data_IF_908823161529
#
_entry.id   IF_908823161529
#
_cell.length_a   1.000
_cell.length_b   1.000
_cell.length_c   1.000
_cell.angle_alpha   90.00
_cell.angle_beta   90.00
_cell.angle_gamma   90.00
#
_symmetry.space_group_name_H-M   'P 1'
#
loop_
_entity.id
_entity.type
_entity.pdbx_description
1 polymer ?
#
# COMPACT_ATOMS: atom_id res chain seq x y z
N UNK A 1 -2.35 12.74 19.47
CA UNK A 1 -1.23 11.54 19.97
C UNK A 1 -0.73 11.28 18.42
N UNK A 2 0.68 12.08 17.78
CA UNK A 2 0.94 11.81 16.42
C UNK A 2 1.29 10.14 16.05
N UNK A 3 0.16 9.83 15.37
CA UNK A 3 0.06 8.64 14.26
C UNK A 3 1.70 8.05 13.90
N UNK A 4 2.25 6.97 14.61
CA UNK A 4 3.74 6.51 14.07
C UNK A 4 3.36 5.04 13.69
N UNK A 5 4.37 4.64 12.54
CA UNK A 5 4.47 3.10 12.18
C UNK A 5 4.30 2.05 13.52
N UNK A 6 4.35 2.51 14.28
CA UNK A 6 4.14 1.01 15.36
C UNK A 6 3.08 1.53 16.01
N UNK A 7 1.84 2.30 15.91
CA UNK A 7 0.32 3.02 16.62
C UNK A 7 0.12 2.28 15.40
N UNK A 8 0.12 2.26 14.13
CA UNK A 8 -0.50 1.86 12.83
C UNK A 8 -0.39 0.09 12.66
N UNK A 9 1.07 -0.42 12.86
CA UNK A 9 1.01 -2.22 13.31
C UNK A 9 0.26 -2.16 14.61
N UNK A 10 0.08 -1.76 15.50
CA UNK A 10 -0.71 -2.12 16.70
C UNK A 10 -1.99 -2.06 16.73
N UNK A 11 -2.37 -1.27 15.88
CA UNK A 11 -3.76 -1.22 15.56
C UNK A 11 -4.32 -2.30 14.17
N UNK A 12 -3.81 -2.33 13.42
CA UNK A 12 -4.13 -3.04 12.20
C UNK A 12 -4.05 -4.48 13.12
N UNK A 13 -2.76 -5.07 13.87
CA UNK A 13 -2.50 -6.27 14.31
C UNK A 13 -3.68 -6.98 15.50
N UNK A 14 -4.13 -5.80 16.13
CA UNK A 14 -5.20 -6.27 16.81
C UNK A 14 -6.51 -6.21 16.13
N UNK A 15 -6.56 -5.89 14.72
CA UNK A 15 -7.65 -6.13 13.94
C UNK A 15 -7.33 -7.71 13.23
N UNK A 16 -6.46 -8.51 13.53
CA UNK A 16 -6.01 -10.11 12.97
C UNK A 16 -5.19 -9.92 12.15
N UNK A 17 -4.84 -8.72 11.76
CA UNK A 17 -3.60 -8.78 10.37
C UNK A 17 -1.80 -8.93 11.59
N UNK A 18 -1.23 -9.93 10.40
CA UNK A 18 0.23 -10.28 10.91
C UNK A 18 1.17 -9.60 10.84
N UNK A 19 1.62 -8.71 12.06
CA UNK A 19 3.27 -7.62 12.29
C UNK A 19 3.72 -7.66 11.26
N UNK A 20 4.45 -9.22 10.64
CA UNK A 20 5.28 -9.22 10.12
C UNK A 20 4.75 -8.35 8.46
N UNK A 21 3.73 -9.16 8.07
CA UNK A 21 2.85 -8.08 7.30
C UNK A 21 3.03 -6.80 7.00
N UNK A 22 2.41 -6.13 7.96
CA UNK A 22 2.24 -4.77 8.07
C UNK A 22 3.38 -4.28 8.18
N UNK A 23 4.83 -4.51 8.59
CA UNK A 23 6.08 -4.17 8.86
C UNK A 23 6.22 -4.21 7.53
N UNK A 24 6.64 -5.07 6.79
CA UNK A 24 7.05 -5.06 5.09
C UNK A 24 5.90 -4.24 4.46
N UNK A 25 4.64 -4.04 4.92
CA UNK A 25 3.95 -2.98 3.48
C UNK A 25 4.61 -1.54 4.25
N UNK A 26 4.98 -1.33 5.52
CA UNK A 26 5.32 0.08 5.72
C UNK A 26 6.90 0.08 5.46
N UNK A 27 7.58 -0.86 5.59
CA UNK A 27 8.63 -0.44 4.67
C UNK A 27 8.84 -0.18 3.39
N UNK A 28 8.38 -0.83 2.09
CA UNK A 28 8.78 -0.75 1.58
C UNK A 28 7.49 0.90 0.84
N UNK A 29 6.39 1.47 1.80
CA UNK A 29 6.17 2.59 1.77
C UNK A 29 7.06 3.66 1.97
N UNK A 30 8.13 3.50 2.94
CA UNK A 30 8.62 4.39 3.35
C UNK A 30 10.12 3.87 2.04
N UNK A 31 10.68 3.13 0.98
CA UNK A 31 11.53 3.09 0.15
C UNK A 31 10.55 3.69 -0.93
N UNK A 32 9.38 3.84 -1.45
CA UNK A 32 8.93 4.59 -2.44
C UNK A 32 8.78 5.61 -1.72
N UNK A 33 8.54 6.51 -0.95
CA UNK A 33 9.18 7.87 -0.93
C UNK A 33 10.57 8.12 -0.84
N UNK A 34 11.33 7.49 -0.38
CA UNK A 34 12.67 7.57 -0.29
C UNK A 34 13.36 7.55 -2.34
N UNK A 35 12.94 6.83 -2.57
CA UNK A 35 13.67 6.88 -4.16
C UNK A 35 12.78 7.29 -5.27
N UNK A 36 11.44 7.98 -5.00
CA UNK A 36 11.05 9.24 -5.97
C UNK A 36 11.78 9.48 -5.55
N UNK A 37 12.12 10.30 -3.88
CA UNK A 37 12.78 12.05 -3.80
C UNK A 37 14.37 11.72 -4.58
N UNK A 38 14.78 10.46 -4.69
CA UNK A 38 16.18 10.01 -5.47
C UNK A 38 16.18 9.99 -6.60
N UNK A 39 15.02 10.17 -7.27
CA UNK A 39 14.28 10.75 -8.78
C UNK A 39 14.91 8.80 -9.50
N UNK A 40 15.18 8.02 -8.58
CA UNK A 40 14.61 6.15 -9.23
C UNK A 40 13.50 6.00 -9.41
N UNK A 41 13.07 6.44 -10.31
CA UNK A 41 11.82 5.74 -10.97
C UNK A 41 10.99 4.17 -11.25
N UNK A 42 12.64 3.50 -11.64
CA UNK A 42 12.53 1.90 -11.81
C UNK A 42 12.19 1.45 -10.16
N UNK A 43 13.19 1.40 -9.51
CA UNK A 43 12.61 0.91 -7.56
C UNK A 43 11.77 1.35 -7.29
N UNK A 44 11.44 2.97 -7.31
CA UNK A 44 10.14 3.09 -7.01
C UNK A 44 8.84 2.60 -7.27
N UNK A 45 8.88 2.90 -8.35
CA UNK A 45 7.61 1.62 -9.10
C UNK A 45 7.62 0.31 -8.78
N UNK A 46 8.59 -0.55 -8.58
CA UNK A 46 8.90 -1.60 -8.24
C UNK A 46 8.39 -1.97 -6.66
N UNK A 47 8.77 -0.84 -5.53
CA UNK A 47 8.43 -1.12 -4.47
C UNK A 47 7.12 -0.21 -4.51
N UNK A 48 6.53 0.06 -5.15
CA UNK A 48 4.78 0.55 -5.11
C UNK A 48 3.93 -1.07 -5.52
N UNK A 49 4.68 -1.61 -6.72
CA UNK A 49 4.38 -3.03 -6.69
C UNK A 49 3.91 -3.88 -5.79
N UNK A 50 5.08 -4.48 -5.13
CA UNK A 50 5.08 -5.08 -3.81
C UNK A 50 4.40 -4.75 -2.25
N UNK A 51 4.42 -3.18 -2.29
CA UNK A 51 3.37 -2.57 -1.32
C UNK A 51 2.10 -2.62 -2.03
N UNK A 52 1.56 -2.43 -3.45
CA UNK A 52 -0.05 -2.73 -3.56
C UNK A 52 -0.28 -4.42 -3.26
N UNK A 53 1.15 -5.69 -3.74
CA UNK A 53 0.45 -6.81 -3.47
C UNK A 53 0.50 -7.06 -1.69
N UNK A 54 1.19 -6.47 -0.82
CA UNK A 54 1.02 -6.47 0.61
C UNK A 54 -0.15 -5.86 0.78
N UNK A 55 -0.48 -5.29 0.25
CA UNK A 55 -2.03 -4.34 0.43
C UNK A 55 -3.50 -5.19 0.23
N UNK A 56 -3.25 -5.90 -1.25
CA UNK A 56 -4.26 -7.01 -1.40
C UNK A 56 -4.18 -8.21 0.03
N UNK A 57 -3.06 -8.32 0.44
CA UNK A 57 -3.05 -9.24 0.90
C UNK A 57 -3.23 -8.90 2.84
N UNK A 58 -3.25 -7.58 2.94
CA UNK A 58 -3.41 -7.13 4.26
C UNK A 58 -5.05 -6.94 4.55
N UNK A 59 -5.91 -6.46 3.12
CA UNK A 59 -7.40 -6.38 2.87
C UNK A 59 -7.74 -8.36 3.56
N UNK A 60 -6.62 -9.06 2.48
CA UNK A 60 -7.32 -10.69 2.93
C UNK A 60 -7.39 -10.90 3.71
N UNK A 61 -6.22 -10.80 5.19
CA UNK A 61 -5.86 -10.94 6.51
C UNK A 61 -7.29 -10.26 7.30
N UNK A 62 -7.50 -9.12 6.90
CA UNK A 62 -8.31 -8.50 8.01
C UNK A 62 -10.16 -8.72 7.72
N UNK A 63 -9.96 -9.31 6.63
CA UNK A 63 -11.99 -9.56 6.35
C UNK A 63 -11.60 -11.43 6.41
N UNK A 64 -10.98 -12.31 6.03
CA UNK A 64 -10.84 -13.44 6.38
C UNK A 64 -10.03 -14.38 7.10
N UNK A 65 -9.42 -13.55 8.41
CA UNK A 65 -8.81 -13.44 9.88
C UNK A 65 -8.23 -14.94 9.23
N UNK A 66 -7.40 -15.29 8.22
CA UNK A 66 -6.44 -15.69 8.52
C UNK A 66 -4.78 -16.01 7.82
N UNK A 67 -4.25 -15.86 7.98
CA UNK A 67 -2.37 -15.63 7.99
C UNK A 67 -2.19 -16.32 6.83
N UNK A 68 -1.76 -15.14 6.06
CA UNK A 68 -1.27 -14.86 4.71
C UNK A 68 0.09 -16.00 4.63
N UNK A 69 0.66 -16.60 3.82
CA UNK A 69 2.21 -17.01 3.63
C UNK A 69 2.65 -15.56 2.33
N UNK A 70 4.00 -14.67 3.11
CA UNK A 70 4.25 -14.28 2.74
C UNK A 70 5.09 -13.71 1.24
N UNK A 71 5.71 -15.07 1.13
CA UNK A 71 6.23 -15.03 0.06
C UNK A 71 5.86 -15.70 -1.62
N UNK A 72 3.93 -15.97 -1.35
CA UNK A 72 3.50 -16.56 -2.27
C UNK A 72 2.01 -15.59 -2.37
N UNK A 73 2.08 -14.44 -2.90
CA UNK A 73 1.02 -13.65 -2.69
C UNK A 73 0.46 -13.57 -4.01
N UNK A 74 -0.43 -14.19 -4.38
CA UNK A 74 -1.40 -13.97 -5.69
C UNK A 74 -2.24 -12.90 -5.50
N UNK A 75 -1.38 -12.14 -6.35
CA UNK A 75 -2.02 -10.56 -6.40
C UNK A 75 -3.53 -10.87 -7.36
N UNK A 76 -3.52 -11.35 -8.36
CA UNK A 76 -4.84 -11.15 -8.89
C UNK A 76 -6.18 -11.85 -8.12
N UNK A 77 -5.59 -13.21 -7.80
CA UNK A 77 -6.26 -13.96 -6.72
C UNK A 77 -7.16 -13.32 -5.52
N UNK A 78 -6.45 -12.29 -5.19
CA UNK A 78 -6.79 -11.64 -3.95
C UNK A 78 -7.38 -10.53 -4.38
N UNK A 79 -7.04 -9.50 -5.12
CA UNK A 79 -7.72 -8.77 -5.85
C UNK A 79 -9.04 -9.29 -6.56
N UNK A 80 -9.34 -9.87 -6.67
CA UNK A 80 -10.86 -10.79 -7.11
C UNK A 80 -11.76 -11.10 -6.11
N UNK A 81 -11.19 -11.53 -5.02
CA UNK A 81 -11.34 -11.89 -4.00
C UNK A 81 -11.98 -10.82 -3.44
N UNK A 82 -11.36 -9.40 -2.80
CA UNK A 82 -11.92 -8.35 -2.68
C UNK A 82 -12.75 -7.55 -3.25
N UNK A 83 -12.86 -7.26 -4.36
CA UNK A 83 -14.25 -6.82 -5.45
C UNK A 83 -15.48 -7.83 -5.30
N UNK A 84 -14.95 -8.79 -5.46
CA UNK A 84 -16.06 -10.11 -5.20
C UNK A 84 -17.19 -10.00 -3.52
N UNK A 85 -16.44 -9.77 -2.91
CA UNK A 85 -16.75 -9.58 -1.71
C UNK A 85 -18.00 -8.79 -1.28
N UNK A 86 -18.98 -8.47 -0.18
CA UNK A 86 -20.20 -8.05 -0.01
C UNK A 86 -19.45 -7.26 0.87
N UNK A 87 -20.26 -5.60 0.49
CA UNK A 87 -19.54 -4.15 0.77
C UNK A 87 -21.02 -4.09 1.80
N UNK A 88 -21.25 -3.80 2.84
CA UNK A 88 -22.26 -3.44 3.58
C UNK A 88 -22.74 -2.31 3.63
N UNK A 89 -21.70 -1.47 3.81
CA UNK A 89 -21.23 -0.03 4.30
C UNK A 89 -20.61 0.71 3.59
N UNK A 90 -20.41 1.81 3.32
CA UNK A 90 -18.83 3.04 2.86
C UNK A 90 -17.94 2.41 2.78
N UNK A 91 -17.42 2.48 4.35
CA UNK A 91 -16.11 1.74 4.80
C UNK A 91 -15.58 0.23 3.99
N UNK A 92 -16.38 -0.47 3.75
CA UNK A 92 -16.45 -1.97 3.23
C UNK A 92 -16.05 -1.26 1.60
N UNK A 93 -16.75 -0.46 0.64
CA UNK A 93 -16.69 -0.30 -0.01
C UNK A 93 -15.29 0.72 -0.20
N UNK A 94 -14.89 1.20 0.30
CA UNK A 94 -13.72 1.67 0.18
C UNK A 94 -12.27 1.05 0.13
N UNK A 95 -12.64 -0.24 1.24
CA UNK A 95 -11.89 -0.78 1.55
C UNK A 95 -11.57 -2.33 0.59
N UNK A 96 -12.57 -2.53 -0.04
CA UNK A 96 -12.67 -3.86 -0.67
C UNK A 96 -13.14 -3.48 -2.26
N UNK A 97 -13.34 -2.26 -2.59
CA UNK A 97 -13.47 -1.96 -4.12
C UNK A 97 -11.99 -0.64 -4.24
N UNK A 98 -12.51 0.50 -3.46
CA UNK A 98 -11.64 1.61 -4.36
C UNK A 98 -9.96 1.61 -3.63
N UNK A 99 -9.73 0.59 -2.84
CA UNK A 99 -8.32 0.24 -2.61
C UNK A 99 -7.98 -0.84 -3.17
N UNK A 100 -8.23 -1.50 -3.39
CA UNK A 100 -8.39 -2.74 -4.19
C UNK A 100 -7.97 -2.44 -5.82
N UNK A 101 -8.85 -1.35 -6.09
CA UNK A 101 -8.56 -1.20 -7.76
C UNK A 101 -7.18 0.14 -8.12
N UNK A 102 -7.21 0.98 -6.70
CA UNK A 102 -6.00 1.66 -6.66
C UNK A 102 -4.70 0.78 -6.57
N UNK A 103 -4.42 -0.25 -5.72
CA UNK A 103 -3.54 -1.02 -5.87
C UNK A 103 -3.55 -2.59 -6.99
N UNK A 104 -4.81 -2.35 -8.12
CA UNK A 104 -4.49 -3.06 -9.08
C UNK A 104 -4.11 -1.90 -9.88
N UNK A 105 -4.19 -0.81 -9.94
CA UNK A 105 -3.95 0.48 -10.71
C UNK A 105 -2.38 0.37 -11.34
N UNK A 106 -1.58 0.50 -9.76
CA UNK A 106 -0.72 0.44 -9.49
C UNK A 106 0.50 -0.95 -9.91
N UNK A 107 -0.35 -2.44 -9.80
CA UNK A 107 0.18 -3.84 -10.34
C UNK A 107 0.32 -3.68 -11.61
N UNK A 108 -0.71 -2.75 -12.08
CA UNK A 108 -0.76 -3.02 -13.87
C UNK A 108 0.74 -1.91 -14.16
N UNK A 109 0.71 -0.77 -14.05
CA UNK A 109 1.73 -0.36 -14.54
C UNK A 109 3.19 -0.66 -14.16
N UNK A 110 3.45 -1.69 -12.38
CA UNK A 110 4.57 -2.02 -12.51
C UNK A 110 5.12 -3.32 -13.21
N UNK A 111 3.66 -4.35 -13.93
CA UNK A 111 3.94 -5.23 -14.48
C UNK A 111 3.93 -4.74 -16.15
N UNK A 112 3.51 -3.80 -16.35
CA UNK A 112 3.64 -3.19 -17.83
C UNK A 112 4.25 -2.04 -18.31
N UNK A 113 5.17 -1.49 -17.13
CA UNK A 113 6.44 -1.00 -17.51
C UNK A 113 7.70 -1.39 -16.34
N UNK A 114 8.91 -1.10 -17.47
CA UNK A 114 9.81 -2.39 -16.72
C UNK A 114 9.54 -2.15 -15.35
N UNK A 115 9.55 -3.25 -14.82
CA UNK A 115 9.65 -4.32 -13.44
C UNK A 115 9.91 -5.61 -13.70
N UNK A 116 10.04 -6.52 -14.72
CA UNK A 116 10.62 -7.71 -14.82
C UNK A 116 10.85 -8.05 -16.14
N UNK A 117 10.50 -7.72 -16.89
CA UNK A 117 10.74 -7.97 -18.90
C UNK A 117 11.76 -6.87 -19.81
N UNK A 118 12.63 -7.75 -20.47
CA UNK A 118 13.38 -6.94 -21.33
C UNK A 118 12.48 -6.04 -22.81
N UNK A 119 11.08 -6.04 -22.79
CA UNK A 119 10.34 -4.99 -23.77
C UNK A 119 9.23 -4.50 -23.06
N UNK A 120 9.47 -3.67 -21.69
CA UNK A 120 8.29 -3.05 -21.23
C UNK A 120 8.73 -1.38 -21.47
N UNK A 121 8.00 -0.41 -21.56
CA UNK A 121 8.10 0.83 -21.49
C UNK A 121 8.62 1.40 -20.43
N UNK A 122 9.99 2.68 -20.56
CA UNK A 122 10.41 2.62 -19.50
C UNK A 122 9.79 3.35 -18.36
N UNK A 123 9.75 3.25 -17.11
CA UNK A 123 8.66 4.40 -16.22
C UNK A 123 9.44 5.53 -16.27
N UNK A 124 8.55 6.49 -16.36
CA UNK A 124 8.94 8.24 -16.28
C UNK A 124 8.69 8.62 -14.64
N UNK A 125 8.78 9.90 -14.54
CA UNK A 125 8.25 10.78 -13.82
C UNK A 125 7.03 10.37 -13.32
N UNK A 126 5.93 11.06 -14.51
CA UNK A 126 4.78 11.11 -13.70
C UNK A 126 4.12 9.82 -13.93
N UNK A 127 4.67 8.52 -14.18
CA UNK A 127 4.06 7.01 -13.88
C UNK A 127 4.45 7.15 -12.39
N UNK A 128 5.64 7.17 -11.86
CA UNK A 128 6.36 7.56 -10.53
C UNK A 128 4.99 8.00 -9.47
N UNK A 129 5.25 9.68 -9.67
CA UNK A 129 4.33 10.47 -9.03
C UNK A 129 2.90 9.57 -8.88
N UNK A 130 2.28 9.45 -9.98
CA UNK A 130 1.15 8.69 -9.84
C UNK A 130 0.81 7.25 -8.63
N UNK A 131 1.95 6.75 -9.43
CA UNK A 131 1.74 5.30 -8.33
C UNK A 131 1.99 5.58 -7.06
N UNK A 132 2.94 6.63 -6.53
CA UNK A 132 3.13 7.16 -5.27
C UNK A 132 2.01 8.09 -4.23
N UNK A 133 1.53 8.62 -5.23
CA UNK A 133 0.19 8.79 -4.92
C UNK A 133 -0.88 8.38 -4.79
N UNK A 134 -1.20 7.35 -5.22
CA UNK A 134 -1.92 6.15 -5.30
C UNK A 134 -1.65 5.29 -3.68
N UNK A 135 -0.42 5.15 -3.93
CA UNK A 135 0.30 4.60 -2.45
C UNK A 135 -0.26 5.48 -1.25
N UNK A 136 0.31 6.77 -1.32
CA UNK A 136 -0.50 7.54 -0.36
C UNK A 136 -1.98 7.63 -0.10
N UNK A 137 -2.75 7.74 -0.75
CA UNK A 137 -4.09 7.03 -0.93
C UNK A 137 -4.41 6.07 -0.10
N UNK A 138 -4.27 4.79 -0.39
CA UNK A 138 -3.93 3.98 0.25
C UNK A 138 -3.46 3.83 1.69
N UNK A 139 -2.32 4.19 1.94
CA UNK A 139 -1.95 4.55 3.19
C UNK A 139 -3.00 5.11 4.22
N UNK A 140 -3.44 6.57 3.32
CA UNK A 140 -4.41 7.02 4.10
C UNK A 140 -5.63 6.31 4.47
N UNK A 141 -6.49 5.85 3.50
CA UNK A 141 -7.20 4.95 4.15
C UNK A 141 -7.43 3.86 5.26
N UNK A 142 -6.25 2.86 5.20
CA UNK A 142 -6.59 2.77 6.59
C UNK A 142 -5.95 3.42 7.61
N UNK A 143 -5.09 4.52 7.84
CA UNK A 143 -5.15 5.65 8.87
C UNK A 143 -6.22 6.24 9.42
N UNK A 144 -7.30 6.15 8.32
CA UNK A 144 -8.18 6.91 8.54
C UNK A 144 -9.51 6.04 9.17
N UNK A 145 -10.12 5.04 8.77
CA UNK A 145 -10.83 4.33 8.20
C UNK A 145 -10.46 2.85 9.87
N UNK A 146 -9.41 2.49 9.99
CA UNK A 146 -8.92 1.12 10.83
C UNK A 146 -8.22 1.37 11.86
N UNK A 147 -7.35 2.72 11.94
CA UNK A 147 -6.27 3.61 12.70
C UNK A 147 -6.97 4.41 13.61
N UNK A 148 -8.28 4.60 13.45
CA UNK A 148 -9.01 6.06 14.05
C UNK A 148 -8.10 7.18 14.06
N UNK A 149 -7.23 7.20 12.95
CA UNK A 149 -6.46 8.36 12.51
C UNK A 149 -7.71 9.52 11.60
N UNK A 150 -6.66 11.07 12.13
CA UNK A 150 -7.15 12.16 11.29
C UNK A 150 -6.52 12.53 9.97
N UNK A 151 -7.11 13.36 9.47
CA UNK A 151 -6.24 14.04 8.30
C UNK A 151 -5.23 14.97 8.86
N UNK A 152 -5.12 14.56 10.03
CA UNK A 152 -3.88 15.57 10.30
C UNK A 152 -2.67 14.54 10.87
N UNK A 153 -3.37 13.27 11.32
CA UNK A 153 -2.37 12.48 11.14
C UNK A 153 -1.70 11.54 9.89
N UNK A 154 -2.60 11.89 9.10
CA UNK A 154 -2.19 11.36 7.39
C UNK A 154 -1.23 11.87 6.90
N UNK A 155 -1.57 13.73 6.64
CA UNK A 155 -0.33 14.51 6.44
C UNK A 155 0.71 14.57 7.17
N UNK A 156 0.92 13.98 8.26
CA UNK A 156 1.56 14.00 9.02
C UNK A 156 2.72 12.86 9.01
N UNK A 157 2.05 11.99 8.79
CA UNK A 157 2.79 10.66 8.64
C UNK A 157 3.93 10.39 6.76
N UNK A 158 2.57 11.25 6.38
CA UNK A 158 3.22 11.51 4.49
C UNK A 158 4.72 12.41 5.18
N UNK A 159 4.09 13.52 5.47
CA UNK A 159 5.31 14.22 5.59
C UNK A 159 6.67 14.16 6.44
N UNK A 160 6.38 13.27 7.53
CA UNK A 160 7.49 12.77 8.67
C UNK A 160 8.38 11.59 7.99
N UNK A 161 8.33 11.14 6.87
CA UNK A 161 8.57 10.10 6.04
C UNK A 161 9.51 10.59 5.09
N UNK A 162 9.38 11.89 4.69
CA UNK A 162 9.90 12.42 3.61
C UNK A 162 11.11 13.25 4.41
N UNK A 163 10.82 14.04 5.70
CA UNK A 163 11.82 14.88 6.71
C UNK A 163 12.50 13.83 7.39
N UNK A 164 12.18 12.79 8.08
CA UNK A 164 13.53 12.11 8.95
C UNK A 164 14.66 11.65 8.03
N UNK A 165 14.87 11.88 6.58
CA UNK A 165 16.20 12.31 5.81
C UNK A 165 17.02 13.50 5.71
N UNK A 166 16.47 14.61 6.34
CA UNK A 166 16.92 15.68 6.68
C UNK A 166 17.46 16.00 8.33
N UNK A 167 17.26 15.14 8.90
CA UNK A 167 18.27 14.94 10.49
C UNK A 167 18.58 13.64 10.76
#
# INVERSE_FOLDING_TARGET
MTLDSKIIVSQLNKLGVSKSLLNNWLDEYKKIKNEFLKQQWNTCISNCGLFSEYTVAILKELYEQSPINQNNIHFDNFYKDCIQKSKPNPEDEILLLAVPHAAKTIYTIRNKKKGAHVKAIDPDYVDSLFVTSLSDYILSQFVLLKCKGTQNDVANLIQNIIEKKFL
#
